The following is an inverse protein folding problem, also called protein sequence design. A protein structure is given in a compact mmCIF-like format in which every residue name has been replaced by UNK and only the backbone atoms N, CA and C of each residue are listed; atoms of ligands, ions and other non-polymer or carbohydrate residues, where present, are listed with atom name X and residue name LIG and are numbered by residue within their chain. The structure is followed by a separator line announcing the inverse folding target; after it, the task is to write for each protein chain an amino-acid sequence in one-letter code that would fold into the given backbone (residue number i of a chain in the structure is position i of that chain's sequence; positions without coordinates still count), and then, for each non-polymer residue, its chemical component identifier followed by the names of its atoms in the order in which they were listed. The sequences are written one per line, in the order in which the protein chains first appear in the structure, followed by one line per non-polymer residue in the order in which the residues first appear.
data_IF_346061067497
#
_entry.id   IF_346061067497
#
_cell.length_a   1.000
_cell.length_b   1.000
_cell.length_c   1.000
_cell.angle_alpha   90.00
_cell.angle_beta   90.00
_cell.angle_gamma   90.00
#
_symmetry.space_group_name_H-M   'P 1'
#
loop_
_entity.id
_entity.type
_entity.pdbx_description
1 polymer ?
#
# COMPACT_ATOMS: atom_id res chain seq x y z
N UNK A 1 -27.42 15.60 -15.14
CA UNK A 1 -26.58 16.48 -15.02
C UNK A 1 -25.59 15.25 -15.90
N UNK A 2 -25.07 15.69 -16.94
CA UNK A 2 -24.22 15.13 -17.75
C UNK A 2 -22.83 14.97 -17.42
N UNK A 3 -21.94 14.40 -16.86
CA UNK A 3 -20.37 14.96 -16.20
C UNK A 3 -20.25 15.53 -17.77
N UNK A 4 -19.40 16.38 -17.41
CA UNK A 4 -17.96 17.45 -18.00
C UNK A 4 -17.17 16.70 -18.93
N UNK A 5 -16.70 17.21 -19.89
CA UNK A 5 -15.90 16.38 -21.00
C UNK A 5 -14.59 16.44 -20.31
N UNK A 6 -14.36 17.10 -19.15
CA UNK A 6 -13.28 16.70 -18.58
C UNK A 6 -13.31 15.37 -17.58
N UNK A 7 -14.19 15.41 -17.50
CA UNK A 7 -14.77 14.26 -16.15
C UNK A 7 -14.79 12.73 -16.95
N UNK A 8 -15.07 12.92 -18.12
CA UNK A 8 -15.09 11.67 -19.08
C UNK A 8 -13.73 11.40 -19.23
N UNK A 9 -12.98 12.39 -19.97
CA UNK A 9 -11.47 12.54 -20.71
C UNK A 9 -10.59 11.74 -19.76
N UNK A 10 -10.91 12.44 -18.47
CA UNK A 10 -10.11 11.90 -16.94
C UNK A 10 -10.83 9.93 -16.35
N UNK A 11 -11.39 9.84 -16.56
CA UNK A 11 -11.59 8.60 -16.67
C UNK A 11 -11.26 7.61 -17.46
N UNK A 12 -11.30 7.79 -18.63
CA UNK A 12 -10.65 7.55 -19.72
C UNK A 12 -9.74 7.23 -19.60
N UNK A 13 -8.66 8.42 -19.00
CA UNK A 13 -7.27 8.11 -19.09
C UNK A 13 -7.20 7.71 -18.01
N UNK A 14 -7.62 7.58 -16.52
CA UNK A 14 -7.02 6.61 -15.14
C UNK A 14 -7.23 5.05 -15.89
N UNK A 15 -8.89 4.66 -17.05
CA UNK A 15 -9.09 3.40 -17.25
C UNK A 15 -7.53 2.89 -18.03
N UNK A 16 -7.24 3.67 -19.22
CA UNK A 16 -6.26 3.31 -19.86
C UNK A 16 -4.94 3.43 -19.27
N UNK A 17 -4.35 4.12 -18.31
CA UNK A 17 -2.60 3.92 -17.59
C UNK A 17 -3.27 2.88 -16.52
N UNK A 18 -4.26 2.29 -16.30
CA UNK A 18 -4.58 0.95 -15.68
C UNK A 18 -4.36 -0.34 -16.33
N UNK A 19 -4.99 -0.33 -17.18
CA UNK A 19 -4.97 -1.52 -18.55
C UNK A 19 -3.49 -1.27 -19.05
N UNK A 20 -2.83 0.01 -19.33
CA UNK A 20 -1.30 -0.30 -20.04
C UNK A 20 -0.63 -0.71 -19.02
N UNK A 21 -0.28 -0.65 -17.20
CA UNK A 21 0.26 -0.83 -16.74
C UNK A 21 0.49 -2.86 -16.46
N UNK A 22 -1.01 -2.99 -16.89
CA UNK A 22 -1.11 -4.71 -16.65
C UNK A 22 -0.18 -5.25 -17.99
N UNK A 23 -1.03 -4.39 -19.14
CA UNK A 23 -0.12 -5.05 -20.19
C UNK A 23 1.18 -4.89 -20.43
N UNK A 24 1.80 -3.76 -20.08
CA UNK A 24 3.15 -3.51 -19.87
C UNK A 24 3.65 -4.89 -19.38
N UNK A 25 3.23 -5.18 -17.83
CA UNK A 25 3.95 -6.24 -17.35
C UNK A 25 3.59 -7.44 -18.09
N UNK A 26 2.27 -7.65 -18.39
CA UNK A 26 2.23 -9.21 -19.29
C UNK A 26 3.19 -9.17 -20.18
N UNK A 27 3.33 -8.35 -21.24
CA UNK A 27 3.91 -8.71 -22.62
C UNK A 27 6.16 -8.39 -22.35
N UNK A 28 6.02 -7.90 -21.00
CA UNK A 28 7.48 -7.88 -20.98
C UNK A 28 7.74 -8.91 -20.31
N UNK A 29 7.20 -9.95 -19.49
CA UNK A 29 7.26 -11.02 -18.90
C UNK A 29 6.87 -12.40 -19.98
N UNK A 30 5.86 -12.25 -20.95
CA UNK A 30 5.43 -13.44 -21.35
C UNK A 30 6.20 -14.13 -22.17
N UNK A 31 7.43 -13.55 -22.46
CA UNK A 31 8.94 -14.31 -23.04
C UNK A 31 10.11 -14.56 -22.34
N UNK A 32 9.76 -14.20 -21.73
CA UNK A 32 11.49 -14.25 -20.54
C UNK A 32 11.53 -15.62 -19.51
N UNK A 33 12.10 -16.19 -19.80
CA UNK A 33 12.22 -17.09 -18.77
C UNK A 33 13.22 -16.31 -17.44
N UNK A 34 12.49 -16.05 -16.32
CA UNK A 34 12.79 -15.23 -15.24
C UNK A 34 14.23 -16.15 -14.40
N UNK A 35 15.15 -16.00 -14.93
CA UNK A 35 16.16 -16.27 -14.31
C UNK A 35 16.07 -16.64 -12.51
N UNK A 36 16.71 -17.51 -12.19
CA UNK A 36 16.13 -18.03 -10.28
C UNK A 36 16.25 -17.15 -9.50
N UNK A 37 17.14 -15.83 -9.88
CA UNK A 37 17.19 -14.29 -9.04
C UNK A 37 16.24 -13.57 -9.30
N UNK A 38 15.29 -13.35 -10.52
CA UNK A 38 14.84 -12.49 -10.89
C UNK A 38 13.07 -13.21 -10.46
N UNK A 39 12.98 -14.57 -10.01
CA UNK A 39 11.92 -15.08 -9.31
C UNK A 39 11.57 -14.58 -7.73
N UNK A 40 13.16 -14.71 -7.32
CA UNK A 40 13.63 -14.77 -5.80
C UNK A 40 13.16 -13.26 -5.39
N UNK A 41 13.39 -12.35 -6.04
CA UNK A 41 12.78 -10.84 -6.23
C UNK A 41 11.88 -10.54 -5.95
N UNK A 42 11.36 -11.47 -7.13
CA UNK A 42 9.36 -10.98 -7.83
C UNK A 42 8.41 -11.99 -6.11
N UNK A 43 9.00 -13.19 -5.46
CA UNK A 43 8.34 -13.31 -4.26
C UNK A 43 8.74 -12.50 -2.99
N UNK A 44 9.80 -11.49 -3.25
CA UNK A 44 9.67 -10.28 -1.95
C UNK A 44 9.35 -9.24 -2.19
N UNK A 45 8.30 -9.08 -3.80
CA UNK A 45 8.26 -7.70 -3.86
C UNK A 45 7.12 -7.32 -3.15
N UNK A 46 6.18 -8.50 -2.89
CA UNK A 46 4.19 -8.04 -2.14
C UNK A 46 5.06 -7.36 -0.75
N UNK A 47 6.22 -7.74 -0.01
CA UNK A 47 6.39 -7.06 0.96
C UNK A 47 7.35 -6.36 1.16
N UNK A 48 7.95 -5.88 -0.24
CA UNK A 48 8.83 -4.66 -0.56
C UNK A 48 7.70 -3.43 -0.53
N UNK A 49 6.88 -3.55 -1.54
CA UNK A 49 5.56 -2.40 -1.63
C UNK A 49 5.04 -2.29 -0.58
N UNK A 50 4.36 -3.54 0.57
CA UNK A 50 4.08 -2.77 1.38
C UNK A 50 4.67 -2.30 2.75
N UNK A 51 6.02 -2.59 2.61
CA UNK A 51 6.86 -1.33 3.76
C UNK A 51 6.27 0.13 3.05
N UNK A 52 7.34 0.64 1.40
CA UNK A 52 6.85 1.37 0.60
C UNK A 52 5.58 2.19 1.36
N UNK A 53 4.71 1.71 1.17
CA UNK A 53 3.30 2.61 1.30
C UNK A 53 3.19 2.59 2.49
N UNK A 54 3.92 2.09 3.57
CA UNK A 54 4.09 2.50 4.91
C UNK A 54 4.90 3.60 5.40
N UNK A 55 6.07 3.70 4.72
CA UNK A 55 7.05 4.22 4.43
C UNK A 55 6.72 6.37 4.86
N UNK A 56 5.34 6.37 4.52
CA UNK A 56 5.07 7.89 4.64
C UNK A 56 4.14 8.39 5.77
N UNK A 57 4.10 7.28 6.92
CA UNK A 57 3.28 7.23 7.82
C UNK A 57 4.59 7.65 8.78
N UNK A 58 5.53 7.24 8.63
CA UNK A 58 6.60 7.54 9.39
C UNK A 58 7.46 8.69 9.46
N UNK A 59 6.52 9.11 7.96
CA UNK A 59 7.54 10.75 8.00
C UNK A 59 6.26 11.77 8.40
N UNK A 60 4.77 11.29 8.67
CA UNK A 60 3.96 11.81 9.40
C UNK A 60 4.69 12.93 10.74
N UNK A 61 4.70 14.22 10.67
CA UNK A 61 5.02 15.38 11.71
C UNK A 61 3.95 15.28 13.21
N UNK A 62 2.97 14.33 13.25
CA UNK A 62 2.46 14.27 14.34
C UNK A 62 2.62 13.01 15.23
N UNK A 63 3.48 13.35 16.40
CA UNK A 63 3.95 12.82 17.52
C UNK A 63 3.32 11.31 17.79
N UNK A 64 1.83 11.54 17.68
CA UNK A 64 0.51 10.25 17.79
C UNK A 64 0.75 9.61 16.99
N UNK A 65 0.87 9.85 15.99
CA UNK A 65 0.85 8.99 14.39
C UNK A 65 1.75 7.89 14.56
N UNK A 66 2.55 8.51 14.87
CA UNK A 66 4.15 7.99 15.19
C UNK A 66 4.22 6.73 15.85
N UNK A 67 3.52 7.57 17.53
CA UNK A 67 3.44 6.43 18.64
C UNK A 67 2.27 5.30 18.77
N UNK A 68 1.30 5.56 18.05
CA UNK A 68 0.40 4.45 17.60
C UNK A 68 0.92 3.55 16.08
N UNK A 69 1.91 4.02 15.32
CA UNK A 69 2.78 3.16 14.57
C UNK A 69 3.79 2.02 15.18
N UNK A 70 4.13 3.00 16.09
CA UNK A 70 5.05 2.05 16.83
C UNK A 70 4.06 0.74 17.89
N UNK A 71 3.34 1.33 18.29
CA UNK A 71 2.57 0.08 19.17
C UNK A 71 1.98 -0.93 18.14
N UNK A 72 1.63 -0.60 17.44
CA UNK A 72 1.00 -1.21 16.27
C UNK A 72 2.38 -1.85 15.06
N UNK A 73 3.35 -1.76 15.27
CA UNK A 73 4.73 -2.90 14.75
C UNK A 73 4.90 -3.47 16.31
N UNK A 74 5.11 -2.98 16.99
CA UNK A 74 5.30 -4.30 18.08
C UNK A 74 4.34 -4.84 18.40
N UNK A 75 2.92 -5.06 18.12
CA UNK A 75 1.83 -5.65 18.02
C UNK A 75 1.93 -6.77 16.71
N UNK A 76 1.99 -6.44 15.66
CA UNK A 76 2.10 -7.30 14.44
C UNK A 76 3.68 -8.08 14.96
N UNK A 77 4.45 -8.19 15.62
CA UNK A 77 5.47 -9.00 15.95
C UNK A 77 4.87 -10.43 16.59
N UNK A 78 3.95 -10.11 17.24
CA UNK A 78 3.42 -11.05 18.09
C UNK A 78 1.81 -11.74 18.28
N UNK A 79 1.29 -11.02 17.41
CA UNK A 79 0.13 -11.57 17.42
C UNK A 79 -0.47 -12.08 15.82
N UNK A 80 -1.16 -12.65 15.64
CA UNK A 80 -2.00 -13.23 14.20
C UNK A 80 -2.40 -11.53 13.55
N UNK A 81 -2.56 -11.61 12.08
CA UNK A 81 -2.62 -10.81 11.62
C UNK A 81 -4.00 -10.19 11.51
N UNK A 82 -4.94 -11.22 12.09
CA UNK A 82 -6.55 -10.63 12.72
C UNK A 82 -6.54 -9.55 13.70
N UNK A 83 -5.83 -10.14 15.14
CA UNK A 83 -6.09 -9.51 16.25
C UNK A 83 -4.96 -8.11 16.00
N UNK A 84 -3.92 -7.90 15.42
CA UNK A 84 -2.90 -7.03 14.71
C UNK A 84 -3.50 -5.82 14.41
N UNK A 85 -4.36 -6.09 13.16
CA UNK A 85 -5.55 -4.90 12.58
C UNK A 85 -5.96 -4.57 13.66
N UNK A 86 -6.96 -5.09 14.29
CA UNK A 86 -8.10 -4.85 15.39
C UNK A 86 -6.60 -3.52 16.09
N UNK A 87 -5.69 -3.99 16.80
CA UNK A 87 -5.27 -3.10 17.23
C UNK A 87 -4.35 -1.68 16.88
N UNK A 88 -4.16 -2.08 15.52
CA UNK A 88 -3.73 -1.47 15.04
C UNK A 88 -4.68 0.10 14.33
N UNK A 89 -6.21 -0.63 14.28
CA UNK A 89 -6.94 0.72 13.98
C UNK A 89 -7.63 1.27 14.93
N UNK A 90 -7.99 0.50 16.28
CA UNK A 90 -8.08 0.83 18.10
C UNK A 90 -7.24 2.04 18.26
N UNK A 91 -5.64 1.48 18.40
CA UNK A 91 -4.49 2.58 19.20
C UNK A 91 -4.69 3.64 17.84
N UNK A 92 -4.88 3.93 16.61
CA UNK A 92 -4.63 4.76 15.67
C UNK A 92 -5.81 5.66 16.14
N UNK A 93 -6.76 5.11 15.88
CA UNK A 93 -8.04 5.68 17.04
C UNK A 93 -8.17 6.33 18.00
N UNK A 94 -7.58 5.31 18.97
CA UNK A 94 -7.98 6.14 20.10
C UNK A 94 -6.52 7.14 20.30
N UNK A 95 -5.36 7.53 19.88
CA UNK A 95 -4.46 8.30 19.81
C UNK A 95 -4.89 9.58 18.90
N UNK A 96 -5.34 9.54 17.93
CA UNK A 96 -6.07 10.42 16.52
C UNK A 96 -7.41 10.99 17.61
N UNK A 97 -8.39 10.58 18.35
CA UNK A 97 -9.12 10.99 19.50
C UNK A 97 -8.45 12.23 20.50
N UNK A 98 -7.23 11.50 21.58
CA UNK A 98 -6.63 11.99 22.38
C UNK A 98 -5.78 12.87 22.16
N UNK A 99 -5.11 12.91 21.32
CA UNK A 99 -3.85 13.40 20.84
C UNK A 99 -4.56 14.60 19.60
N UNK A 100 -5.84 14.75 19.34
CA UNK A 100 -6.47 15.45 18.24
C UNK A 100 -7.22 16.71 18.41
#
# INVERSE_FOLDING_TARGET
MLPDFATVATIVLMASTTYLSRVLGYVLLRNRTLSPRMASVMENVPGCVLISVIAPAFVSTRPADLLALAVTLVAATRLSILPTVIVGVVSAGLLRHLLG
#
